data_IF_550944284165
#
_entry.id   IF_550944284165
#
_cell.length_a   1.000
_cell.length_b   1.000
_cell.length_c   1.000
_cell.angle_alpha   90.00
_cell.angle_beta   90.00
_cell.angle_gamma   90.00
#
_symmetry.space_group_name_H-M   'P 1'
#
loop_
_entity.id
_entity.type
_entity.pdbx_description
1 polymer ?
#
# COMPACT_ATOMS: atom_id res chain seq x y z
N UNK A 1 25.54 10.84 8.54
CA UNK A 1 25.71 9.74 7.65
C UNK A 1 25.54 9.19 6.23
N UNK A 2 26.50 8.50 5.32
CA UNK A 2 25.86 8.53 3.95
C UNK A 2 24.29 8.29 4.11
N UNK A 3 23.80 8.79 2.51
CA UNK A 3 22.70 8.18 2.56
C UNK A 3 22.54 6.57 2.06
N UNK A 4 21.92 5.47 2.56
CA UNK A 4 22.23 4.40 1.80
C UNK A 4 21.41 4.41 0.53
N UNK A 5 22.40 3.22 -0.49
CA UNK A 5 21.90 2.89 -2.36
C UNK A 5 20.63 2.92 -1.90
N UNK A 6 19.91 1.94 -1.01
CA UNK A 6 18.33 2.13 -1.28
C UNK A 6 17.69 3.62 -1.20
N UNK A 7 18.13 4.50 0.13
CA UNK A 7 17.28 5.70 0.20
C UNK A 7 17.71 6.59 -0.89
N UNK A 8 18.53 6.90 -1.62
CA UNK A 8 19.39 7.51 -2.64
C UNK A 8 18.31 7.32 -4.11
N UNK A 9 17.86 5.95 -4.27
CA UNK A 9 17.32 5.65 -5.47
C UNK A 9 15.85 5.93 -4.95
N UNK A 10 15.23 6.30 -4.01
CA UNK A 10 13.95 6.04 -3.44
C UNK A 10 14.17 7.85 -3.91
N UNK A 11 14.61 8.88 -3.34
CA UNK A 11 14.81 9.88 -3.05
C UNK A 11 14.93 10.27 -4.43
N UNK A 12 15.54 9.92 -5.47
CA UNK A 12 15.89 10.27 -7.08
C UNK A 12 13.90 10.22 -7.87
N UNK A 13 14.24 8.65 -7.52
CA UNK A 13 12.81 7.71 -8.39
C UNK A 13 11.79 8.40 -8.27
N UNK A 14 11.10 8.76 -6.68
CA UNK A 14 9.65 8.89 -6.53
C UNK A 14 9.56 10.51 -6.81
N UNK A 15 10.41 11.81 -6.68
CA UNK A 15 9.75 12.93 -7.63
C UNK A 15 9.87 12.76 -9.27
N UNK A 16 10.65 11.94 -9.32
CA UNK A 16 10.74 11.77 -10.94
C UNK A 16 9.11 10.83 -11.10
N UNK A 17 8.44 9.94 -10.40
CA UNK A 17 7.42 9.17 -10.60
C UNK A 17 6.74 10.52 -10.74
N UNK A 18 6.00 11.16 -9.51
CA UNK A 18 5.10 12.27 -9.42
C UNK A 18 5.48 13.52 -10.37
N UNK A 19 6.22 13.57 -10.73
CA UNK A 19 6.44 14.62 -11.75
C UNK A 19 6.36 13.68 -13.34
N UNK A 20 6.53 12.72 -13.67
CA UNK A 20 5.97 11.94 -15.12
C UNK A 20 4.66 11.76 -15.40
N UNK A 21 3.73 11.27 -13.68
CA UNK A 21 2.20 11.61 -13.41
C UNK A 21 1.70 12.88 -13.44
N UNK A 22 2.10 13.22 -12.94
CA UNK A 22 1.23 14.69 -12.90
C UNK A 22 1.82 15.49 -14.06
N UNK A 23 3.03 16.22 -14.66
CA UNK A 23 3.36 16.88 -15.46
C UNK A 23 3.29 16.27 -16.94
N UNK A 24 4.37 15.33 -16.97
CA UNK A 24 4.94 14.69 -18.06
C UNK A 24 3.40 13.79 -18.94
N UNK A 25 2.54 13.27 -17.91
CA UNK A 25 1.56 11.97 -18.31
C UNK A 25 2.45 11.11 -19.17
N UNK A 26 3.27 10.37 -18.71
CA UNK A 26 4.28 9.63 -19.82
C UNK A 26 4.29 8.51 -18.92
N UNK A 27 3.33 7.80 -19.46
CA UNK A 27 2.91 6.13 -18.75
C UNK A 27 4.04 5.30 -19.29
N UNK A 28 5.41 5.18 -19.78
CA UNK A 28 6.36 5.05 -20.07
C UNK A 28 7.15 5.43 -18.21
N UNK A 29 7.44 6.96 -18.48
CA UNK A 29 7.54 7.54 -17.16
C UNK A 29 7.34 6.44 -16.01
N UNK A 30 5.73 7.00 -15.80
CA UNK A 30 5.06 6.44 -14.83
C UNK A 30 5.68 4.64 -14.14
N UNK A 31 5.83 3.76 -15.17
CA UNK A 31 5.86 2.61 -15.55
C UNK A 31 7.40 2.19 -14.58
N UNK A 32 8.52 3.57 -15.62
CA UNK A 32 9.71 3.23 -15.09
C UNK A 32 10.00 3.55 -13.66
N UNK A 33 9.65 4.34 -13.25
CA UNK A 33 9.86 5.20 -12.20
C UNK A 33 9.37 4.79 -10.81
N UNK A 34 8.22 3.88 -10.97
CA UNK A 34 7.27 3.74 -10.05
C UNK A 34 8.19 1.62 -9.77
N UNK A 35 8.49 1.13 -10.81
CA UNK A 35 9.56 0.00 -10.29
C UNK A 35 10.46 0.50 -10.08
N UNK A 36 11.52 1.59 -10.27
CA UNK A 36 12.66 1.88 -9.90
C UNK A 36 12.33 2.26 -8.81
N UNK A 37 11.57 3.19 -7.95
CA UNK A 37 10.91 3.16 -6.64
C UNK A 37 10.94 2.00 -5.74
N UNK A 38 9.98 0.86 -6.71
CA UNK A 38 9.52 -0.66 -5.63
C UNK A 38 11.23 -0.94 -5.46
N UNK A 39 12.29 -1.42 -6.68
CA UNK A 39 13.84 -1.67 -6.55
C UNK A 39 14.04 -1.37 -5.32
N UNK A 40 14.17 0.13 -5.04
CA UNK A 40 14.68 1.08 -4.21
C UNK A 40 14.54 -0.24 -2.46
N UNK A 41 13.65 -0.46 -2.32
CA UNK A 41 12.97 -0.58 -0.38
C UNK A 41 13.28 -2.39 -0.70
N UNK A 42 13.20 -3.29 -1.76
CA UNK A 42 13.96 -4.61 -2.19
C UNK A 42 15.18 -4.96 -1.99
N UNK A 43 16.27 -3.23 -2.65
CA UNK A 43 17.40 -3.33 -2.54
C UNK A 43 18.00 -3.28 -1.05
N UNK A 44 17.38 -2.60 -0.20
CA UNK A 44 17.99 -3.19 1.03
C UNK A 44 18.36 -4.20 2.15
N UNK A 45 17.11 -5.00 2.39
CA UNK A 45 17.69 -6.76 2.94
C UNK A 45 18.34 -7.23 1.41
N UNK A 46 18.49 -7.45 0.49
CA UNK A 46 19.09 -8.03 -0.19
C UNK A 46 20.67 -7.68 -0.50
N UNK A 47 21.33 -6.44 -0.12
CA UNK A 47 22.18 -6.14 -0.06
C UNK A 47 23.13 -5.63 0.92
N UNK A 48 22.22 -6.14 2.32
CA UNK A 48 23.67 -6.51 3.48
C UNK A 48 24.18 -7.97 3.12
N UNK A 49 25.57 -7.55 4.24
CA UNK A 49 26.58 -8.35 3.43
C UNK A 49 26.69 -9.12 4.59
N UNK A 50 25.94 -9.42 5.24
CA UNK A 50 25.55 -11.07 6.00
C UNK A 50 25.21 -12.23 5.15
N UNK A 51 25.64 -13.33 5.23
CA UNK A 51 25.43 -14.18 4.84
C UNK A 51 24.51 -15.56 5.48
N UNK A 52 23.98 -14.93 6.55
CA UNK A 52 23.33 -15.92 7.12
C UNK A 52 21.51 -15.19 7.12
N UNK A 53 21.08 -15.73 6.61
CA UNK A 53 19.42 -15.52 6.16
C UNK A 53 18.37 -15.60 7.43
N UNK A 54 18.21 -14.92 8.74
CA UNK A 54 17.09 -15.23 9.26
C UNK A 54 15.86 -15.28 8.66
N UNK A 55 14.99 -15.76 9.79
CA UNK A 55 13.40 -15.68 8.78
C UNK A 55 12.80 -14.81 8.90
N UNK A 56 13.01 -13.67 9.86
CA UNK A 56 12.57 -12.81 9.54
C UNK A 56 13.37 -11.50 8.44
N UNK A 57 14.07 -11.77 8.50
CA UNK A 57 14.84 -11.29 7.08
C UNK A 57 14.70 -11.53 5.46
N UNK A 58 14.03 -13.33 5.75
CA UNK A 58 13.61 -14.20 4.56
C UNK A 58 11.42 -13.32 4.48
N UNK A 59 11.19 -13.62 5.28
CA UNK A 59 9.61 -13.29 5.40
C UNK A 59 9.45 -11.79 4.53
N UNK A 60 10.47 -10.77 5.77
CA UNK A 60 10.15 -9.45 5.00
C UNK A 60 10.85 -9.05 3.74
N UNK A 61 11.63 -9.81 3.12
CA UNK A 61 12.14 -9.50 1.72
C UNK A 61 11.40 -10.68 0.91
N UNK A 62 10.15 -11.42 1.14
CA UNK A 62 9.24 -12.09 0.49
C UNK A 62 7.79 -11.04 0.13
N UNK A 63 7.99 -10.62 1.34
CA UNK A 63 6.74 -9.52 1.51
C UNK A 63 7.01 -7.81 0.56
N UNK A 64 8.25 -7.80 0.36
CA UNK A 64 8.68 -6.75 -0.21
C UNK A 64 8.95 -7.35 -1.63
N UNK A 65 8.91 -8.24 -1.77
CA UNK A 65 8.83 -8.93 -3.54
C UNK A 65 7.67 -9.00 -3.98
N UNK A 66 6.27 -9.47 -3.08
CA UNK A 66 5.22 -9.37 -3.58
C UNK A 66 4.79 -7.79 -3.34
N UNK A 67 5.17 -6.95 -2.37
CA UNK A 67 4.34 -5.14 -3.08
C UNK A 67 5.20 -4.81 -4.13
N UNK A 68 6.73 -5.63 -4.97
CA UNK A 68 7.03 -5.04 -6.38
C UNK A 68 6.22 -5.47 -7.05
N UNK A 69 5.68 -6.72 -7.23
CA UNK A 69 4.91 -7.86 -8.13
C UNK A 69 3.69 -7.29 -8.20
N UNK A 70 3.14 -6.62 -7.11
CA UNK A 70 1.75 -5.70 -7.00
C UNK A 70 1.85 -4.74 -7.32
N UNK A 71 2.93 -3.90 -7.08
CA UNK A 71 3.14 -2.21 -7.64
C UNK A 71 3.10 -2.74 -9.89
N UNK A 72 3.57 -3.48 -10.14
CA UNK A 72 3.48 -4.21 -11.50
C UNK A 72 2.47 -4.67 -11.77
N UNK A 73 1.13 -4.87 -11.02
CA UNK A 73 0.35 -5.88 -11.75
C UNK A 73 -0.72 -4.18 -11.44
N UNK A 74 -0.53 -3.07 -10.66
CA UNK A 74 -1.32 -2.12 -10.60
C UNK A 74 -0.93 -0.89 -11.52
N UNK A 75 0.25 -1.36 -12.36
CA UNK A 75 0.41 -0.29 -13.35
C UNK A 75 -0.57 -0.47 -14.75
N UNK A 76 -1.11 0.79 -14.72
CA UNK A 76 -2.75 0.98 -15.57
C UNK A 76 -2.45 0.47 -16.74
N UNK A 77 -3.22 0.00 -17.50
CA UNK A 77 -2.58 0.12 -19.56
C UNK A 77 -2.67 1.49 -20.08
N UNK A 78 -2.51 0.86 -21.17
CA UNK A 78 -2.34 2.36 -22.11
C UNK A 78 -3.55 3.06 -22.29
N UNK A 79 -4.73 2.25 -22.33
CA UNK A 79 -5.67 2.44 -22.81
C UNK A 79 -6.55 3.04 -21.19
N UNK A 80 -6.29 2.93 -20.37
CA UNK A 80 -7.14 3.51 -18.46
C UNK A 80 -5.94 4.69 -18.44
N UNK A 81 -4.56 4.99 -19.24
CA UNK A 81 -3.67 5.92 -18.31
C UNK A 81 -4.09 7.15 -19.64
N UNK A 82 -4.17 6.50 -20.97
CA UNK A 82 -4.92 7.95 -21.34
C UNK A 82 -5.96 7.58 -21.90
N UNK A 83 -7.42 8.02 -21.33
CA UNK A 83 -8.75 8.06 -21.57
C UNK A 83 -8.64 8.75 -22.91
N UNK A 84 -9.26 7.90 -24.05
CA UNK A 84 -9.74 8.45 -25.59
C UNK A 84 -10.79 9.15 -25.12
N UNK A 85 -10.87 10.44 -26.24
CA UNK A 85 -12.01 11.06 -25.80
C UNK A 85 -13.05 10.28 -27.05
N UNK A 86 -12.97 9.22 -26.62
CA UNK A 86 -14.26 8.68 -27.80
C UNK A 86 -15.41 8.90 -26.80
N UNK A 87 -16.31 8.85 -28.03
CA UNK A 87 -17.54 9.21 -28.03
C UNK A 87 -18.31 7.79 -27.99
N UNK A 88 -17.58 7.15 -26.94
CA UNK A 88 -18.49 5.81 -26.37
C UNK A 88 -19.82 6.12 -25.78
N UNK A 89 -21.02 6.08 -26.21
CA UNK A 89 -22.33 6.25 -26.05
C UNK A 89 -22.57 5.67 -24.13
N UNK A 90 -22.80 6.64 -23.58
CA UNK A 90 -23.57 6.30 -22.38
C UNK A 90 -23.65 5.31 -21.37
N UNK A 91 -24.10 4.56 -22.55
CA UNK A 91 -24.22 2.98 -22.32
C UNK A 91 -23.70 1.89 -22.13
N UNK A 92 -21.91 1.88 -22.99
CA UNK A 92 -20.94 1.47 -23.10
C UNK A 92 -19.83 1.73 -21.95
N UNK A 93 -19.82 3.05 -21.36
CA UNK A 93 -19.30 3.16 -19.99
C UNK A 93 -19.87 2.56 -19.17
N UNK A 94 -21.31 2.63 -18.83
CA UNK A 94 -21.89 2.14 -17.49
C UNK A 94 -21.46 -0.03 -17.40
N UNK A 95 -21.78 -0.34 -18.46
CA UNK A 95 -20.88 -1.41 -18.58
C UNK A 95 -19.25 -2.14 -18.39
N UNK A 96 -18.26 -0.75 -18.71
CA UNK A 96 -16.82 -0.60 -18.39
C UNK A 96 -16.45 -0.57 -17.06
N UNK A 97 -17.25 0.71 -16.79
CA UNK A 97 -16.71 1.29 -15.79
C UNK A 97 -17.18 0.26 -14.34
N UNK A 98 -17.86 -0.69 -13.96
CA UNK A 98 -18.17 -1.64 -13.49
C UNK A 98 -17.16 -2.69 -12.88
N UNK A 99 -16.49 -3.19 -13.85
CA UNK A 99 -15.54 -4.38 -14.00
C UNK A 99 -13.94 -3.58 -13.72
N UNK A 100 -14.13 -3.54 -12.65
CA UNK A 100 -12.18 -3.48 -12.34
C UNK A 100 -11.35 -4.65 -12.85
N UNK A 101 -10.18 -3.86 -13.39
CA UNK A 101 -9.19 -4.79 -14.21
C UNK A 101 -9.06 -6.04 -13.83
N UNK A 102 -8.66 -7.27 -14.05
CA UNK A 102 -8.17 -8.36 -13.38
C UNK A 102 -6.42 -8.10 -12.98
N UNK A 103 -5.73 -7.44 -13.61
CA UNK A 103 -4.10 -6.93 -13.51
C UNK A 103 -4.58 -6.16 -12.14
N UNK A 104 -5.70 -5.29 -11.74
CA UNK A 104 -5.80 -4.60 -10.68
C UNK A 104 -5.86 -5.21 -9.46
N UNK A 105 -6.98 -6.79 -9.66
CA UNK A 105 -7.01 -7.27 -8.50
C UNK A 105 -6.09 -8.22 -7.82
N UNK A 106 -5.16 -8.57 -9.15
CA UNK A 106 -3.71 -9.42 -8.94
C UNK A 106 -2.80 -8.39 -8.44
N UNK A 107 -3.33 -7.10 -8.51
CA UNK A 107 -2.08 -5.79 -7.45
C UNK A 107 -2.43 -6.45 -6.31
N UNK A 108 -3.90 -5.94 -5.45
CA UNK A 108 -4.41 -6.31 -4.14
C UNK A 108 -4.16 -7.11 -3.78
N UNK A 109 -4.23 -8.61 -4.43
CA UNK A 109 -3.91 -10.11 -4.01
C UNK A 109 -2.48 -9.73 -3.33
N UNK A 110 -1.47 -9.15 -4.41
CA UNK A 110 0.10 -9.31 -4.27
C UNK A 110 0.24 -8.52 -3.05
N UNK A 111 -0.36 -7.32 -3.27
CA UNK A 111 -0.33 -6.59 -1.69
C UNK A 111 -0.57 -7.11 -0.46
N UNK A 112 -1.60 -7.91 -0.52
CA UNK A 112 -2.38 -8.87 0.71
C UNK A 112 -1.47 -10.13 1.01
N UNK A 113 -0.92 -10.59 -0.01
CA UNK A 113 0.25 -11.48 0.20
C UNK A 113 1.57 -11.00 1.29
N UNK A 114 1.64 -9.92 0.76
CA UNK A 114 2.96 -8.36 1.49
C UNK A 114 2.41 -8.28 2.80
N UNK A 115 1.48 -8.32 2.90
CA UNK A 115 1.14 -7.83 4.23
C UNK A 115 0.95 -8.59 5.21
N UNK A 116 0.69 -9.98 4.89
CA UNK A 116 0.65 -11.12 5.71
C UNK A 116 1.88 -11.96 5.72
N UNK A 117 2.88 -11.47 4.93
CA UNK A 117 4.32 -12.01 5.23
C UNK A 117 5.43 -11.34 6.16
N UNK A 118 4.52 -9.95 6.43
CA UNK A 118 4.86 -8.35 7.17
C UNK A 118 4.67 -9.04 8.52
N UNK A 119 3.18 -9.20 8.70
CA UNK A 119 2.48 -9.81 10.28
C UNK A 119 3.20 -11.17 10.61
N UNK A 120 3.25 -12.00 9.77
CA UNK A 120 3.95 -13.28 9.89
C UNK A 120 5.31 -13.03 10.44
N UNK A 121 6.04 -11.62 10.09
CA UNK A 121 7.11 -11.83 10.64
C UNK A 121 7.69 -11.05 11.87
N UNK A 122 6.30 -10.14 11.86
CA UNK A 122 6.33 -9.60 13.08
C UNK A 122 5.70 -10.56 14.17
N UNK A 123 5.34 -11.31 14.08
CA UNK A 123 4.91 -12.35 15.47
C UNK A 123 5.80 -13.05 15.45
N UNK A 124 6.91 -13.48 14.69
CA UNK A 124 7.67 -14.74 14.90
C UNK A 124 8.92 -14.20 15.24
N UNK A 125 9.19 -12.93 15.51
CA UNK A 125 10.24 -12.13 16.04
C UNK A 125 10.07 -11.64 17.09
N UNK A 126 8.58 -11.73 18.19
CA UNK A 126 8.31 -11.35 19.03
C UNK A 126 8.84 -11.76 20.04
N UNK A 127 9.14 -11.20 21.19
CA UNK A 127 9.29 -11.48 22.61
C UNK A 127 8.38 -11.65 23.45
N UNK A 128 6.93 -11.08 23.18
CA UNK A 128 6.06 -10.41 23.98
C UNK A 128 5.26 -9.97 22.90
N UNK A 129 4.29 -10.45 23.47
CA UNK A 129 2.87 -9.81 22.76
C UNK A 129 1.44 -9.07 23.48
N UNK A 130 1.52 -8.00 23.02
CA UNK A 130 0.28 -7.53 23.94
C UNK A 130 -0.82 -7.89 23.49
N UNK A 131 -1.63 -8.75 24.29
CA UNK A 131 -2.55 -9.34 23.09
C UNK A 131 -3.91 -8.10 23.24
N UNK A 132 -3.92 -7.47 24.73
CA UNK A 132 -4.50 -6.59 24.65
C UNK A 132 -4.59 -5.36 23.65
N UNK A 133 -3.51 -4.67 23.14
CA UNK A 133 -2.98 -4.08 22.55
C UNK A 133 -3.39 -4.44 21.23
N UNK A 134 -3.49 -5.33 20.76
CA UNK A 134 -3.16 -6.29 19.49
C UNK A 134 -5.17 -5.89 19.09
N UNK A 135 -5.79 -6.79 20.10
CA UNK A 135 -7.39 -6.49 20.33
C UNK A 135 -7.79 -4.78 20.02
N UNK A 136 -7.51 -4.23 20.64
CA UNK A 136 -8.02 -2.39 20.41
C UNK A 136 -7.28 -1.96 19.25
N UNK A 137 -5.83 -1.73 18.73
CA UNK A 137 -5.98 -1.66 17.65
C UNK A 137 -6.21 -2.03 16.42
N UNK A 138 -6.82 -4.10 16.35
CA UNK A 138 -7.13 -4.39 15.35
C UNK A 138 -8.85 -4.01 15.26
N UNK A 139 -9.35 -4.15 16.32
CA UNK A 139 -11.07 -3.35 16.20
C UNK A 139 -11.57 -1.86 15.67
N UNK A 140 -9.89 -1.17 16.40
CA UNK A 140 -10.02 0.03 16.52
C UNK A 140 -9.89 0.26 14.72
N UNK A 141 -9.01 -0.23 14.31
CA UNK A 141 -8.65 -0.04 13.16
C UNK A 141 -9.64 -0.38 12.04
N UNK A 142 -10.89 -1.34 11.92
CA UNK A 142 -11.63 -1.89 11.50
C UNK A 142 -13.00 -1.24 11.59
N UNK A 143 -13.06 -0.28 12.80
CA UNK A 143 -13.91 0.09 13.30
C UNK A 143 -13.94 1.65 12.71
N UNK A 144 -12.45 2.25 12.41
CA UNK A 144 -12.58 3.32 11.53
C UNK A 144 -12.40 3.17 9.86
N UNK A 145 -12.23 2.01 9.47
CA UNK A 145 -12.26 1.83 8.27
C UNK A 145 -13.76 1.24 7.89
N UNK A 146 -14.51 1.15 8.66
CA UNK A 146 -15.77 1.02 8.65
C UNK A 146 -16.91 2.41 8.75
N UNK A 147 -15.96 3.39 9.17
CA UNK A 147 -16.56 4.49 9.60
C UNK A 147 -16.00 5.34 8.30
N UNK A 148 -14.84 5.35 8.04
CA UNK A 148 -13.95 5.96 6.30
C UNK A 148 -14.89 5.55 5.15
N UNK A 149 -15.89 4.59 4.70
CA UNK A 149 -16.55 3.61 4.25
C UNK A 149 -15.58 2.71 3.32
N UNK A 150 -14.44 1.95 3.90
CA UNK A 150 -13.76 0.86 3.28
C UNK A 150 -14.27 -0.19 3.42
N UNK A 151 -14.91 -0.43 4.48
CA UNK A 151 -15.91 -1.93 5.12
C UNK A 151 -17.07 -1.33 4.95
N UNK A 152 -17.94 -2.25 3.44
CA UNK A 152 -19.34 -1.92 3.34
C UNK A 152 -19.84 -0.79 3.42
N UNK A 153 -19.35 -0.11 2.30
CA UNK A 153 -19.85 1.40 2.41
C UNK A 153 -21.88 1.71 2.33
N UNK A 154 -22.44 2.57 3.10
CA UNK A 154 -23.71 2.88 2.55
C UNK A 154 -23.67 3.77 1.22
N UNK A 155 -24.81 3.04 1.12
CA UNK A 155 -25.85 3.78 -0.22
C UNK A 155 -25.55 5.37 -0.14
N UNK A 156 -24.90 5.96 1.08
CA UNK A 156 -24.81 7.34 0.57
C UNK A 156 -23.97 7.85 1.72
N UNK A 157 -23.29 8.97 1.68
CA UNK A 157 -22.12 9.43 2.01
C UNK A 157 -22.88 10.40 3.30
N UNK A 158 -21.97 9.96 4.64
CA UNK A 158 -22.36 10.62 5.72
C UNK A 158 -21.39 10.73 6.70
N UNK A 159 -21.37 11.71 7.39
CA UNK A 159 -20.17 12.18 8.58
C UNK A 159 -20.17 11.08 9.30
N UNK A 160 -21.20 9.82 9.58
CA UNK A 160 -21.75 8.87 10.58
C UNK A 160 -20.83 7.24 10.05
N UNK A 161 -20.95 7.38 8.70
CA UNK A 161 -20.78 6.10 8.07
C UNK A 161 -20.51 6.99 6.33
N UNK A 162 -19.62 6.17 5.55
CA UNK A 162 -19.24 6.61 4.49
C UNK A 162 -18.71 8.03 4.22
N UNK A 163 -17.31 8.22 5.31
CA UNK A 163 -17.12 9.85 5.65
C UNK A 163 -16.10 10.12 4.23
N UNK A 164 -15.43 9.40 3.53
CA UNK A 164 -14.47 9.03 2.31
C UNK A 164 -15.25 8.99 1.22
N UNK A 165 -16.81 8.84 1.01
CA UNK A 165 -17.82 8.69 0.06
C UNK A 165 -17.44 7.79 -0.87
N UNK A 166 -16.94 6.91 -0.51
CA UNK A 166 -16.84 5.88 -1.19
C UNK A 166 -17.62 4.70 -1.90
N UNK A 167 -17.88 4.15 -3.15
CA UNK A 167 -18.90 3.76 -4.00
C UNK A 167 -17.93 2.70 -4.94
N UNK A 168 -18.33 1.56 -3.98
CA UNK A 168 -17.67 0.24 -4.03
C UNK A 168 -18.52 -1.16 -5.06
N UNK A 169 -18.50 -1.10 -5.89
CA UNK A 169 -19.04 -2.11 -6.44
C UNK A 169 -18.86 -3.16 -5.95
N UNK A 170 -20.80 -4.17 -5.83
CA UNK A 170 -20.69 -5.53 -5.09
C UNK A 170 -19.66 -6.57 -5.37
N UNK A 171 -19.17 -6.73 -6.12
CA UNK A 171 -17.76 -7.73 -6.66
C UNK A 171 -16.63 -7.42 -6.25
N UNK A 172 -16.04 -6.12 -5.67
CA UNK A 172 -15.06 -5.95 -5.23
C UNK A 172 -14.98 -5.60 -3.26
N UNK A 173 -16.22 -6.07 -3.13
CA UNK A 173 -16.86 -5.32 -1.04
C UNK A 173 -15.94 -6.65 -0.99
N UNK A 174 -16.11 -7.65 -1.29
CA UNK A 174 -15.58 -8.85 -0.23
C UNK A 174 -13.72 -8.77 -0.20
N UNK A 175 -13.54 -8.63 -1.79
CA UNK A 175 -12.37 -8.34 -1.71
C UNK A 175 -11.28 -7.25 -0.97
N UNK A 176 -12.19 -6.14 -0.85
CA UNK A 176 -11.38 -4.86 -0.73
C UNK A 176 -11.66 -5.10 0.94
N UNK A 177 -13.04 -5.61 1.75
CA UNK A 177 -12.90 -6.12 3.38
C UNK A 177 -11.82 -7.17 3.50
N UNK A 178 -12.09 -8.29 3.13
CA UNK A 178 -10.78 -9.05 3.60
C UNK A 178 -9.32 -8.18 3.72
N UNK A 179 -8.86 -7.53 2.62
CA UNK A 179 -7.87 -6.64 2.29
C UNK A 179 -7.61 -5.95 3.89
N UNK A 180 -8.84 -5.38 4.02
CA UNK A 180 -9.02 -4.32 5.17
C UNK A 180 -8.42 -5.02 6.63
N UNK A 181 -9.06 -6.46 6.54
CA UNK A 181 -8.83 -7.33 7.99
C UNK A 181 -7.20 -7.11 7.72
N UNK A 182 -6.46 -7.99 6.60
CA UNK A 182 -5.34 -8.09 6.18
C UNK A 182 -4.42 -6.98 7.07
N UNK A 183 -4.19 -5.83 6.91
CA UNK A 183 -3.56 -4.43 7.06
C UNK A 183 -3.86 -4.14 8.41
N UNK A 184 -5.31 -4.48 8.64
CA UNK A 184 -5.75 -3.93 10.41
C UNK A 184 -4.68 -5.12 11.27
N UNK A 185 -5.32 -6.07 10.77
CA UNK A 185 -3.70 -7.37 11.69
C UNK A 185 -2.62 -6.98 11.26
N UNK A 186 -2.00 -6.72 10.36
CA UNK A 186 -0.68 -5.99 10.46
C UNK A 186 -0.23 -5.20 11.14
N UNK A 187 -0.92 -3.91 11.14
CA UNK A 187 -0.92 -2.93 12.30
C UNK A 187 -1.14 -3.16 13.54
N UNK A 188 -1.81 -3.82 13.80
CA UNK A 188 -2.63 -4.45 15.39
C UNK A 188 -0.79 -5.77 15.67
N UNK A 189 -0.23 -6.37 14.86
CA UNK A 189 0.50 -6.70 15.08
C UNK A 189 2.26 -6.35 15.26
N UNK A 190 2.21 -4.76 14.35
CA UNK A 190 3.15 -4.23 14.63
C UNK A 190 3.31 -3.48 15.53
N UNK A 191 2.31 -2.88 16.22
CA UNK A 191 1.97 -2.46 17.44
C UNK A 191 2.14 -2.97 19.01
N UNK A 192 1.87 -4.36 18.72
CA UNK A 192 1.53 -5.14 20.05
C UNK A 192 3.15 -6.17 20.19
N UNK A 193 3.71 -6.00 18.63
CA UNK A 193 4.86 -7.54 19.28
C UNK A 193 6.06 -6.36 19.86
N UNK A 194 6.71 -6.79 20.72
CA UNK A 194 7.86 -6.20 21.42
C UNK A 194 9.12 -7.26 20.36
N UNK A 195 10.10 -6.93 19.94
CA UNK A 195 10.95 -6.94 18.61
C UNK A 195 12.04 -7.96 19.95
N UNK A 196 12.67 -9.32 19.06
CA UNK A 196 13.61 -9.82 20.03
C UNK A 196 14.54 -9.46 19.94
N UNK A 197 15.32 -9.46 18.34
CA UNK A 197 16.61 -9.36 17.90
C UNK A 197 17.19 -7.91 17.73
N UNK A 198 16.28 -6.98 17.31
CA UNK A 198 16.43 -5.60 17.32
C UNK A 198 16.76 -4.76 18.26
N UNK A 199 16.65 -3.75 18.94
CA UNK A 199 16.58 -2.72 20.06
C UNK A 199 15.49 -1.66 20.12
N UNK A 200 14.84 -1.36 21.19
CA UNK A 200 13.74 -0.85 21.46
C UNK A 200 13.15 -0.25 20.80
N UNK A 201 13.90 0.85 19.68
CA UNK A 201 13.65 2.14 19.53
C UNK A 201 13.33 1.49 17.20
N UNK A 202 13.50 0.15 17.33
CA UNK A 202 12.77 -0.23 16.27
C UNK A 202 11.32 -0.73 15.91
N UNK A 203 11.06 -1.43 17.24
CA UNK A 203 9.34 -1.82 17.45
C UNK A 203 8.40 -0.50 16.77
N UNK A 204 8.99 0.66 17.00
CA UNK A 204 8.26 2.39 16.91
C UNK A 204 8.56 2.20 15.23
N UNK A 205 9.77 1.78 14.43
CA UNK A 205 9.74 1.86 12.97
C UNK A 205 8.87 0.79 12.24
N UNK A 206 8.24 -0.24 13.00
CA UNK A 206 7.76 -1.08 12.75
C UNK A 206 5.90 -0.80 12.82
N UNK A 207 5.76 -0.10 13.89
CA UNK A 207 4.24 0.16 14.22
C UNK A 207 4.23 1.94 12.84
N UNK A 208 5.49 2.52 13.11
CA UNK A 208 5.17 3.48 11.84
C UNK A 208 5.40 3.00 10.41
N UNK A 209 5.93 2.34 9.93
CA UNK A 209 5.50 1.73 8.63
C UNK A 209 4.46 1.24 8.25
N UNK A 210 3.90 0.02 9.50
CA UNK A 210 2.61 -0.39 9.04
C UNK A 210 1.31 1.08 9.14
N UNK A 211 1.74 2.18 10.33
CA UNK A 211 0.50 2.95 9.94
C UNK A 211 0.89 3.63 8.62
N UNK A 212 1.95 4.14 8.01
CA UNK A 212 1.86 4.78 7.14
C UNK A 212 1.51 4.16 5.78
N UNK A 213 1.36 2.57 5.67
CA UNK A 213 0.53 1.53 4.45
C UNK A 213 -1.10 2.28 5.16
N UNK A 214 -1.26 1.82 6.29
CA UNK A 214 -2.68 1.87 6.70
C UNK A 214 -3.34 3.46 5.83
N UNK A 215 -2.47 4.55 6.06
CA UNK A 215 -2.83 5.56 5.33
C UNK A 215 -2.64 5.86 3.87
N UNK A 216 -1.78 5.41 3.43
CA UNK A 216 -1.37 5.16 2.15
C UNK A 216 -2.40 4.65 1.23
N UNK A 217 -3.26 3.32 1.99
CA UNK A 217 -3.93 2.60 1.35
C UNK A 217 -5.39 2.74 1.40
N UNK A 218 -5.98 3.71 2.45
CA UNK A 218 -6.73 4.91 2.52
C UNK A 218 -6.96 5.87 1.19
N UNK A 219 -5.75 6.28 0.84
CA UNK A 219 -5.56 7.22 -0.72
C UNK A 219 -5.48 6.84 -1.69
N UNK A 220 -5.20 5.09 -1.91
CA UNK A 220 -5.51 4.29 -2.95
C UNK A 220 -7.20 3.78 -2.71
N UNK A 221 -7.84 3.48 -1.59
CA UNK A 221 -9.00 3.14 -1.73
C UNK A 221 -10.18 4.42 -2.47
N UNK A 222 -9.13 5.72 -1.63
CA UNK A 222 -10.63 7.00 -2.00
C UNK A 222 -10.51 7.10 -3.46
N UNK A 223 -9.20 7.01 -4.24
CA UNK A 223 -8.89 7.18 -5.71
C UNK A 223 -9.55 5.94 -6.35
N UNK A 224 -9.27 5.01 -6.23
CA UNK A 224 -9.92 3.76 -7.06
C UNK A 224 -11.41 3.90 -6.82
N UNK A 225 -11.97 4.09 -5.98
CA UNK A 225 -13.37 4.05 -5.37
C UNK A 225 -14.23 5.13 -5.09
N UNK A 226 -13.68 6.46 -5.07
CA UNK A 226 -14.41 7.76 -4.25
C UNK A 226 -15.26 8.27 -5.58
N UNK A 227 -16.21 8.40 -5.57
CA UNK A 227 -17.19 9.06 -6.41
C UNK A 227 -16.41 10.68 -7.01
N UNK A 228 -16.02 11.26 -6.29
CA UNK A 228 -15.28 12.46 -6.93
C UNK A 228 -14.05 12.42 -8.46
N UNK A 229 -14.02 10.60 -8.09
CA UNK A 229 -12.51 10.54 -8.37
C UNK A 229 -12.84 10.28 -9.95
N UNK A 230 -12.50 11.28 -10.76
CA UNK A 230 -12.55 12.15 -12.13
C UNK A 230 -11.47 11.55 -12.33
N UNK A 231 -11.03 11.25 -13.75
CA UNK A 231 -9.75 10.98 -14.40
C UNK A 231 -8.56 12.03 -14.57
N UNK A 232 -9.11 13.26 -13.67
CA UNK A 232 -7.79 13.90 -14.15
C UNK A 232 -8.18 15.16 -12.78
N UNK A 233 -8.46 14.76 -11.72
CA UNK A 233 -8.58 15.93 -10.56
C UNK A 233 -7.24 15.01 -9.72
N UNK A 234 -6.56 14.16 -9.73
CA UNK A 234 -5.48 14.33 -8.57
C UNK A 234 -4.24 15.23 -8.40
N UNK A 235 -4.53 16.05 -7.55
CA UNK A 235 -3.76 16.91 -7.56
C UNK A 235 -2.13 16.36 -6.86
N UNK A 236 -1.12 17.32 -7.22
CA UNK A 236 0.50 16.55 -7.19
C UNK A 236 0.77 16.22 -5.58
N UNK A 237 -0.09 17.03 -4.74
CA UNK A 237 0.36 16.78 -3.00
C UNK A 237 -0.77 15.05 -3.12
N UNK A 238 -2.06 14.99 -3.47
CA UNK A 238 -2.25 13.67 -3.48
C UNK A 238 -1.51 12.36 -3.78
N UNK A 239 -0.91 12.25 -5.34
CA UNK A 239 -0.08 11.87 -5.98
C UNK A 239 1.55 11.98 -4.90
N UNK A 240 1.99 12.39 -4.74
CA UNK A 240 3.17 12.31 -3.74
C UNK A 240 3.08 12.59 -2.19
N UNK A 241 1.82 12.55 -1.78
CA UNK A 241 1.39 11.64 -0.35
C UNK A 241 1.36 10.13 -0.23
N UNK A 242 0.06 9.51 -1.92
CA UNK A 242 -0.03 8.72 -1.85
C UNK A 242 1.24 7.56 -2.28
N UNK A 243 1.81 7.51 -3.41
CA UNK A 243 3.16 7.15 -3.07
C UNK A 243 4.67 7.69 -2.30
N UNK A 244 4.32 9.00 -1.51
CA UNK A 244 5.49 9.37 -0.45
C UNK A 244 5.02 8.16 0.77
N UNK A 245 4.23 8.04 1.07
CA UNK A 245 3.16 7.57 2.12
C UNK A 245 3.92 5.58 1.78
N UNK A 246 3.31 5.28 0.96
CA UNK A 246 3.66 3.75 0.37
C UNK A 246 5.30 3.42 0.55
N UNK A 247 6.17 3.97 -0.24
CA UNK A 247 7.08 4.06 -0.98
C UNK A 247 8.14 4.03 0.75
N UNK A 248 7.61 4.87 1.08
CA UNK A 248 8.62 5.20 2.67
C UNK A 248 7.94 4.15 3.87
N UNK A 249 7.09 3.57 4.06
CA UNK A 249 6.45 2.70 4.66
C UNK A 249 7.01 1.76 4.19
N UNK A 250 7.75 1.13 2.99
CA UNK A 250 8.17 0.04 2.48
C UNK A 250 10.02 0.23 2.53
N UNK A 251 9.88 1.10 2.75
CA UNK A 251 11.64 1.51 3.51
C UNK A 251 11.66 1.75 4.70
N UNK A 252 10.88 1.78 5.48
CA UNK A 252 11.01 1.70 6.92
C UNK A 252 10.77 0.23 7.79
N UNK A 253 10.25 -0.83 6.35
CA UNK A 253 10.11 -2.03 7.02
C UNK A 253 11.02 -2.60 6.46
N UNK A 254 12.03 -2.12 5.45
CA UNK A 254 12.99 -2.66 4.98
C UNK A 254 14.16 -2.24 5.76
N UNK A 255 13.98 -1.22 6.22
CA UNK A 255 15.08 -0.78 7.33
C UNK A 255 15.16 -1.55 8.72
N UNK A 256 13.58 -2.77 9.24
CA UNK A 256 14.07 -3.49 10.08
C UNK A 256 14.71 -4.60 10.06
N UNK A 257 15.25 -4.76 8.52
CA UNK A 257 16.03 -5.78 8.80
C UNK A 257 17.58 -5.40 8.75
N UNK A 258 18.07 -5.86 9.97
CA UNK A 258 19.55 -5.61 10.29
C UNK A 258 20.10 -6.85 10.01
N UNK A 259 21.85 -6.68 9.64
CA UNK A 259 22.73 -7.65 9.25
C UNK A 259 22.85 -8.84 10.43
#
# INVERSE_FOLDING_TARGET
>A
MPVSISASLLLTSLPLLVFSEWQSRSHRGTAIFKMLSSIAFLSSPLLLSSTEWSDYRRLITLGLGFSLLGDFFLIPSRREFYPLDSKATARDKSEELGKVSISFQLGIVAFAVAHIAYTWAFLQDSRETYWTVFAATFVGTLGAGKWLGVIYPGAHSSLKSNALDLHISPDMRPLVAFYAVIIATMFAAATSTSPSTVPLDWSRSRALGAAMFVVSDLFVAKNAFGRSSGPNSRGVLEISMGYGLYFWAQMVIAGTVVA
#
